data_IF_519488805075
#
_entry.id   IF_519488805075
#
_cell.length_a   1.000
_cell.length_b   1.000
_cell.length_c   1.000
_cell.angle_alpha   90.00
_cell.angle_beta   90.00
_cell.angle_gamma   90.00
#
_symmetry.space_group_name_H-M   'P 1'
#
loop_
_entity.id
_entity.type
_entity.pdbx_description
1 polymer ?
#
# COMPACT_ATOMS: atom_id res chain seq x y z
N UNK A 1 14.33 0.31 -18.53
CA UNK A 1 13.39 0.62 -17.76
C UNK A 1 11.99 -0.37 -17.74
N UNK A 2 11.71 -0.70 -16.30
CA UNK A 2 10.56 -1.25 -16.26
C UNK A 2 9.17 -0.29 -16.13
N UNK A 3 8.22 -0.65 -17.13
CA UNK A 3 6.76 1.02 -16.55
C UNK A 3 6.54 0.32 -15.36
N UNK A 4 5.89 1.60 -14.26
CA UNK A 4 5.18 1.07 -13.62
C UNK A 4 3.67 0.35 -14.02
N UNK A 5 3.24 -0.75 -13.45
CA UNK A 5 1.57 -0.94 -13.94
C UNK A 5 0.65 -0.96 -12.49
N UNK A 6 -0.26 -0.38 -13.05
CA UNK A 6 -1.19 -0.27 -12.21
C UNK A 6 -2.36 -1.12 -12.13
N UNK A 7 -3.02 -1.17 -10.70
CA UNK A 7 -4.37 -2.95 -10.69
C UNK A 7 -5.30 -1.74 -10.34
N UNK A 8 -6.19 -1.38 -11.37
CA UNK A 8 -7.43 -0.77 -11.30
C UNK A 8 -8.22 -1.86 -10.15
N UNK A 9 -9.08 -1.62 -9.64
CA UNK A 9 -10.56 -2.42 -8.80
C UNK A 9 -11.55 -1.39 -8.78
N UNK A 10 -13.14 -1.74 -9.08
CA UNK A 10 -14.25 -0.88 -8.67
C UNK A 10 -13.98 0.33 -7.45
N UNK A 11 -12.92 -0.11 -6.54
CA UNK A 11 -12.94 0.05 -5.31
C UNK A 11 -11.72 1.29 -5.43
N UNK A 12 -10.94 0.90 -5.87
CA UNK A 12 -9.22 1.66 -5.77
C UNK A 12 -9.01 1.54 -7.06
N UNK A 13 -8.22 2.74 -7.82
CA UNK A 13 -7.53 2.77 -9.10
C UNK A 13 -6.58 3.31 -8.98
N UNK A 14 -6.18 3.36 -7.85
CA UNK A 14 -4.55 3.88 -7.95
C UNK A 14 -3.38 2.96 -6.97
N UNK A 15 -3.85 2.13 -7.28
CA UNK A 15 -2.78 0.81 -6.74
C UNK A 15 -1.26 0.23 -7.63
N UNK A 16 -0.20 0.94 -7.31
CA UNK A 16 0.73 0.40 -8.05
C UNK A 16 1.23 -0.85 -7.45
N UNK A 17 1.05 -2.02 -8.55
CA UNK A 17 1.48 -3.39 -8.45
C UNK A 17 3.40 -3.65 -8.07
N UNK A 18 3.60 -3.96 -6.74
CA UNK A 18 5.05 -4.24 -6.50
C UNK A 18 5.76 -5.31 -7.02
N UNK A 19 4.66 -6.39 -7.45
CA UNK A 19 5.51 -7.69 -7.62
C UNK A 19 4.59 -8.43 -8.83
N UNK A 20 4.98 -9.39 -9.63
CA UNK A 20 4.57 -10.06 -10.70
C UNK A 20 4.26 -11.24 -10.59
N UNK A 21 3.56 -11.87 -9.19
CA UNK A 21 3.61 -13.50 -9.39
C UNK A 21 2.55 -13.57 -9.07
N UNK A 22 1.98 -15.14 -9.02
CA UNK A 22 0.60 -15.30 -9.25
C UNK A 22 -0.47 -14.87 -7.81
N UNK A 23 -0.36 -14.45 -6.92
CA UNK A 23 -0.25 -13.50 -5.86
C UNK A 23 0.63 -12.17 -6.02
N UNK A 24 0.08 -11.10 -5.81
CA UNK A 24 0.38 -9.66 -6.47
C UNK A 24 0.63 -9.23 -5.10
N UNK A 25 1.97 -7.92 -4.68
CA UNK A 25 1.63 -6.97 -3.42
C UNK A 25 1.74 -5.85 -4.49
N UNK A 26 0.72 -4.83 -3.96
CA UNK A 26 0.21 -4.07 -4.22
C UNK A 26 0.53 -2.52 -3.24
N UNK A 27 0.68 -1.41 -3.49
CA UNK A 27 0.97 -0.20 -2.88
C UNK A 27 -0.18 0.63 -3.48
N UNK A 28 -0.35 1.58 -2.05
CA UNK A 28 -1.69 2.62 -2.54
C UNK A 28 -0.83 3.82 -1.63
N UNK A 29 -0.67 4.93 -2.36
CA UNK A 29 -0.25 6.34 -1.49
C UNK A 29 -1.26 7.20 -1.46
N UNK A 30 -1.70 7.47 -0.18
CA UNK A 30 -2.27 8.72 0.34
C UNK A 30 -1.94 9.76 0.84
N UNK A 31 -2.79 10.95 0.10
CA UNK A 31 -1.99 12.40 1.45
C UNK A 31 -2.97 12.04 2.44
N UNK A 32 -2.35 12.52 3.57
CA UNK A 32 -2.82 12.43 4.96
C UNK A 32 -2.27 13.73 5.61
N UNK A 33 -3.11 14.74 6.02
CA UNK A 33 -2.83 15.96 6.58
C UNK A 33 -1.62 15.71 7.67
N UNK A 34 -0.48 15.81 7.90
CA UNK A 34 0.64 15.61 8.84
C UNK A 34 0.27 17.05 9.78
N UNK A 35 0.17 16.17 10.86
CA UNK A 35 -0.51 16.91 12.71
C UNK A 35 -1.05 15.96 13.39
N UNK A 36 -0.59 16.24 15.02
CA UNK A 36 -1.46 15.59 16.28
C UNK A 36 -2.72 15.96 15.94
N UNK A 37 -3.39 14.68 15.48
CA UNK A 37 -4.94 15.12 15.24
C UNK A 37 -5.99 16.11 16.37
N UNK A 38 -6.24 17.30 16.13
CA UNK A 38 -7.39 17.01 16.37
C UNK A 38 -8.95 17.36 15.57
N UNK A 39 -9.76 16.56 15.23
CA UNK A 39 -10.57 16.27 14.94
C UNK A 39 -10.66 17.60 13.79
N UNK A 40 -11.70 17.22 12.21
CA UNK A 40 -13.06 16.88 11.74
C UNK A 40 -13.60 16.78 10.79
N UNK A 41 -14.11 16.29 10.68
CA UNK A 41 -15.72 15.86 9.49
C UNK A 41 -14.94 16.26 7.81
N UNK A 42 -15.08 14.86 7.20
CA UNK A 42 -15.77 14.86 5.79
C UNK A 42 -15.36 15.81 4.91
N UNK A 43 -14.46 15.61 4.36
CA UNK A 43 -14.28 16.66 3.42
C UNK A 43 -14.05 15.40 1.68
N UNK A 44 -15.40 15.72 0.92
CA UNK A 44 -15.47 14.70 -0.17
C UNK A 44 -14.58 15.43 -1.19
N UNK A 45 -13.12 15.11 -1.70
CA UNK A 45 -12.78 15.96 -3.06
C UNK A 45 -13.17 15.48 -4.15
N UNK A 46 -14.60 16.27 -4.97
CA UNK A 46 -14.52 16.17 -6.12
C UNK A 46 -13.49 16.90 -7.08
N UNK A 47 -12.89 16.25 -7.69
CA UNK A 47 -12.51 17.20 -8.77
C UNK A 47 -13.18 18.21 -9.01
N UNK A 48 -13.00 19.53 -8.67
CA UNK A 48 -13.62 20.75 -9.81
C UNK A 48 -12.15 21.75 -9.98
N UNK A 49 -11.93 22.12 -10.46
CA UNK A 49 -11.20 23.06 -11.78
C UNK A 49 -11.20 24.31 -11.33
N UNK A 50 -10.29 24.69 -11.01
CA UNK A 50 -9.49 25.84 -10.87
C UNK A 50 -9.31 26.52 -9.62
N UNK A 51 -7.93 26.01 -8.42
CA UNK A 51 -7.24 27.64 -8.56
C UNK A 51 -5.65 26.67 -8.26
N UNK A 52 -4.75 27.87 -8.57
CA UNK A 52 -3.64 27.35 -8.61
C UNK A 52 -3.13 27.43 -7.73
N UNK A 53 -2.48 26.54 -6.92
CA UNK A 53 -1.64 26.21 -6.24
C UNK A 53 -0.77 25.54 -6.43
N UNK A 54 0.66 26.05 -6.38
CA UNK A 54 1.66 25.55 -7.03
C UNK A 54 1.79 24.60 -6.07
N UNK A 55 1.65 23.28 -5.55
CA UNK A 55 2.48 22.18 -4.60
C UNK A 55 3.62 21.66 -5.09
N UNK A 56 4.46 21.86 -4.94
CA UNK A 56 6.16 21.14 -5.16
C UNK A 56 6.17 19.80 -4.90
N UNK A 57 6.58 18.66 -5.65
CA UNK A 57 6.42 17.39 -5.45
C UNK A 57 7.89 17.69 -5.26
N UNK A 58 8.03 17.39 -3.81
CA UNK A 58 10.25 16.87 -3.61
C UNK A 58 10.29 15.55 -3.54
N UNK A 59 11.23 14.85 -4.45
CA UNK A 59 11.34 13.64 -4.13
C UNK A 59 12.78 13.69 -3.21
N UNK A 60 13.10 13.00 -1.79
CA UNK A 60 14.20 12.94 -1.58
C UNK A 60 15.09 11.24 -2.21
N UNK A 61 16.04 11.44 -2.14
CA UNK A 61 17.13 10.18 -2.58
C UNK A 61 16.91 9.14 -2.08
N UNK A 62 15.82 9.00 -0.76
CA UNK A 62 15.84 8.11 0.25
C UNK A 62 13.87 7.27 0.03
N UNK A 63 13.43 7.66 -1.17
CA UNK A 63 11.99 7.42 -1.78
C UNK A 63 10.71 8.49 -0.64
N UNK A 64 11.00 8.71 0.34
CA UNK A 64 9.78 9.66 0.66
C UNK A 64 9.95 11.22 -0.44
N UNK A 65 8.55 11.02 -0.49
CA UNK A 65 8.06 11.95 -1.44
C UNK A 65 7.27 13.34 -0.23
N UNK A 66 7.42 14.64 -0.05
CA UNK A 66 6.78 15.70 0.32
C UNK A 66 6.30 16.19 -0.22
N UNK A 67 4.70 16.69 -0.03
CA UNK A 67 3.85 17.44 -0.91
C UNK A 67 3.84 18.86 0.19
N UNK A 68 4.87 20.21 0.02
CA UNK A 68 4.44 21.46 0.24
C UNK A 68 3.85 21.95 -0.60
N UNK A 69 2.46 22.29 0.44
CA UNK A 69 1.43 23.51 0.05
C UNK A 69 1.83 24.78 0.82
N UNK A 70 2.46 25.28 0.14
CA UNK A 70 3.00 26.91 0.46
C UNK A 70 1.22 28.06 0.50
N UNK A 71 0.35 27.31 0.68
CA UNK A 71 -0.47 27.93 1.42
C UNK A 71 -1.62 27.94 2.61
N UNK A 72 -0.80 27.37 3.03
CA UNK A 72 -2.13 26.80 4.39
C UNK A 72 -1.02 26.14 5.71
N UNK A 73 0.26 26.35 5.71
CA UNK A 73 1.01 25.50 6.72
C UNK A 73 1.22 24.35 6.89
N UNK A 74 -0.05 23.81 6.32
CA UNK A 74 -0.09 22.06 7.14
C UNK A 74 0.69 21.49 6.17
N UNK A 75 1.75 20.23 7.22
CA UNK A 75 2.35 19.56 6.81
C UNK A 75 1.33 18.38 5.53
N UNK A 76 2.20 17.89 4.64
CA UNK A 76 1.49 16.74 4.15
C UNK A 76 2.06 15.54 4.18
N UNK A 77 1.73 14.48 4.87
CA UNK A 77 2.58 13.07 4.90
C UNK A 77 1.53 12.60 3.72
N UNK A 78 2.53 11.64 3.13
CA UNK A 78 1.51 9.93 2.31
C UNK A 78 1.88 8.81 3.22
N UNK A 79 0.47 8.54 3.11
CA UNK A 79 0.69 7.17 3.96
C UNK A 79 0.87 6.34 2.79
N UNK A 80 1.48 5.11 2.91
CA UNK A 80 1.03 3.83 2.36
C UNK A 80 0.41 2.55 2.78
N UNK A 81 -0.16 2.50 2.40
CA UNK A 81 -1.03 1.16 2.73
C UNK A 81 -1.19 -0.03 1.32
N UNK A 82 -0.42 -1.49 1.82
CA UNK A 82 -0.57 -2.59 0.99
C UNK A 82 -1.66 -3.35 1.04
N UNK A 83 -1.50 -4.01 -0.15
CA UNK A 83 -2.45 -5.00 -0.37
C UNK A 83 -2.13 -5.95 -1.10
N UNK A 84 -2.78 -7.08 -0.64
CA UNK A 84 -2.10 -8.74 -1.74
C UNK A 84 -3.64 -8.62 -2.44
N UNK A 85 -3.26 -8.39 -4.00
CA UNK A 85 -3.96 -9.09 -4.84
C UNK A 85 -4.11 -10.79 -4.86
N UNK A 86 -5.55 -11.75 -4.63
CA UNK A 86 -4.87 -13.01 -5.12
C UNK A 86 -5.19 -13.26 -6.34
N UNK A 87 -5.41 -14.83 -6.62
CA UNK A 87 -5.43 -15.13 -8.02
C UNK A 87 -6.91 -14.74 -8.61
N UNK A 88 -7.99 -14.62 -7.64
CA UNK A 88 -8.95 -14.19 -8.23
C UNK A 88 -9.55 -12.77 -8.58
N UNK A 89 -7.97 -11.84 -8.85
CA UNK A 89 -8.10 -10.52 -8.80
C UNK A 89 -8.99 -9.87 -7.49
N UNK A 90 -8.50 -10.18 -6.28
CA UNK A 90 -9.62 -9.28 -5.34
C UNK A 90 -8.71 -8.81 -4.06
N UNK A 91 -8.71 -7.49 -3.80
CA UNK A 91 -7.53 -6.82 -3.63
C UNK A 91 -7.88 -6.87 -2.26
N UNK A 92 -7.03 -7.40 -1.07
CA UNK A 92 -7.10 -7.34 0.35
C UNK A 92 -6.28 -6.47 1.06
N UNK A 93 -6.03 -6.14 1.97
CA UNK A 93 -5.58 -5.19 2.93
C UNK A 93 -4.30 -5.74 3.38
N UNK A 94 -3.11 -5.72 2.96
CA UNK A 94 -1.88 -6.57 3.73
C UNK A 94 -2.39 -6.49 5.33
N UNK A 95 -2.32 -7.67 6.01
CA UNK A 95 -2.55 -7.91 7.12
C UNK A 95 -2.42 -9.87 7.54
N UNK A 96 -2.28 -9.89 8.81
CA UNK A 96 -1.87 -11.39 9.44
C UNK A 96 -2.88 -11.99 8.70
N UNK A 97 -4.03 -11.66 8.72
CA UNK A 97 -5.83 -12.07 8.35
C UNK A 97 -5.63 -12.03 6.86
N UNK A 98 -5.47 -11.10 5.62
CA UNK A 98 -5.35 -11.41 4.84
C UNK A 98 -4.37 -12.81 3.91
N UNK A 99 -3.36 -12.59 4.40
CA UNK A 99 -2.18 -13.62 4.16
C UNK A 99 -2.51 -14.97 4.55
N UNK A 100 -3.60 -15.27 5.73
CA UNK A 100 -4.37 -16.47 6.39
C UNK A 100 -5.37 -16.74 5.03
N UNK A 101 -6.27 -15.53 4.83
CA UNK A 101 -7.07 -16.09 3.73
C UNK A 101 -6.24 -15.91 2.14
N UNK A 102 -5.89 -15.43 1.64
CA UNK A 102 -5.31 -15.67 0.65
C UNK A 102 -4.36 -17.27 0.34
N UNK A 103 -3.32 -17.59 1.32
CA UNK A 103 -2.84 -18.33 1.64
C UNK A 103 -3.39 -19.96 2.48
N UNK A 104 -4.58 -19.51 2.32
CA UNK A 104 -5.45 -20.92 3.18
C UNK A 104 -4.82 -22.26 3.36
N UNK A 105 -4.66 -22.56 2.07
CA UNK A 105 -4.00 -24.08 1.85
C UNK A 105 -2.15 -23.91 2.72
N UNK A 106 -1.76 -22.75 2.38
CA UNK A 106 0.01 -23.08 3.42
C UNK A 106 -0.17 -22.58 4.82
N UNK A 107 -1.62 -22.05 5.65
CA UNK A 107 -1.81 -21.41 6.62
C UNK A 107 -0.85 -21.87 7.81
N UNK A 108 -0.16 -22.88 7.87
CA UNK A 108 0.17 -23.39 8.94
C UNK A 108 1.53 -23.08 8.94
N UNK A 109 2.68 -22.80 7.88
CA UNK A 109 3.47 -22.50 7.45
C UNK A 109 3.81 -21.08 7.62
N UNK A 110 2.16 -20.80 7.18
CA UNK A 110 2.56 -18.86 7.02
C UNK A 110 2.04 -18.81 8.84
N UNK A 111 1.43 -18.94 9.44
CA UNK A 111 1.78 -18.95 11.24
C UNK A 111 2.81 -19.33 11.84
N UNK A 112 3.45 -20.22 10.71
CA UNK A 112 4.93 -20.24 12.27
C UNK A 112 5.94 -19.38 11.22
N UNK A 113 6.17 -18.86 10.31
CA UNK A 113 6.69 -17.67 9.60
C UNK A 113 6.93 -16.77 10.23
N UNK A 114 5.55 -16.19 10.62
CA UNK A 114 5.01 -14.95 11.11
C UNK A 114 4.85 -14.86 12.90
N UNK A 115 5.59 -16.07 13.43
CA UNK A 115 5.79 -16.08 14.87
C UNK A 115 7.21 -16.17 15.01
N UNK A 116 8.17 -16.77 14.01
CA UNK A 116 9.63 -16.50 14.00
C UNK A 116 10.36 -15.19 13.33
N UNK A 117 9.29 -14.31 12.39
CA UNK A 117 10.01 -13.29 11.63
C UNK A 117 8.97 -12.11 12.64
N UNK A 118 9.05 -10.75 13.23
CA UNK A 118 8.19 -9.81 12.94
C UNK A 118 8.24 -9.30 11.84
N UNK A 119 6.84 -9.26 11.31
CA UNK A 119 6.80 -9.07 9.92
C UNK A 119 5.98 -7.56 9.91
N UNK A 120 6.31 -6.33 9.72
CA UNK A 120 5.45 -5.03 9.63
C UNK A 120 4.92 -5.18 8.73
N UNK A 121 3.69 -4.58 8.71
CA UNK A 121 2.62 -4.92 7.50
C UNK A 121 2.45 -3.63 6.72
N UNK A 122 3.28 -2.34 7.01
CA UNK A 122 3.64 -0.96 6.72
C UNK A 122 4.93 -1.16 6.41
N UNK A 123 5.58 -1.66 6.18
CA UNK A 123 6.93 -2.04 5.27
C UNK A 123 6.84 -3.07 3.99
N UNK A 124 7.41 -2.53 3.19
CA UNK A 124 7.11 -2.92 1.56
C UNK A 124 8.01 -4.41 2.10
N UNK A 125 9.28 -4.39 1.98
CA UNK A 125 10.64 -5.14 1.96
C UNK A 125 9.83 -6.27 3.10
N UNK A 126 9.11 -6.28 4.03
CA UNK A 126 8.70 -7.85 5.29
C UNK A 126 7.97 -7.88 4.54
N UNK A 127 6.59 -7.60 4.03
CA UNK A 127 5.72 -8.15 2.43
C UNK A 127 6.14 -8.64 1.33
N UNK A 128 7.27 -8.45 0.91
CA UNK A 128 7.69 -9.19 -0.19
C UNK A 128 8.42 -10.12 0.62
N UNK A 129 9.29 -10.34 1.68
CA UNK A 129 9.80 -11.63 1.83
C UNK A 129 8.76 -12.23 2.32
N UNK A 130 7.88 -12.10 3.16
CA UNK A 130 6.68 -13.06 3.42
C UNK A 130 6.10 -13.36 2.05
N UNK A 131 5.50 -12.73 1.45
CA UNK A 131 4.99 -13.49 -0.39
C UNK A 131 5.57 -14.28 -0.87
N UNK A 132 7.12 -13.95 -0.67
CA UNK A 132 8.07 -14.83 -1.97
C UNK A 132 7.89 -16.19 -1.02
N UNK A 133 8.52 -16.09 0.27
CA UNK A 133 8.04 -17.24 1.13
C UNK A 133 6.82 -18.25 0.94
N UNK A 134 5.49 -17.26 0.83
CA UNK A 134 4.23 -18.10 1.03
C UNK A 134 4.30 -18.21 -0.90
N UNK A 135 4.55 -17.78 -2.03
CA UNK A 135 4.44 -18.21 -2.98
C UNK A 135 5.67 -19.79 -3.37
N UNK A 136 6.23 -19.73 -2.32
CA UNK A 136 7.20 -21.13 -2.38
C UNK A 136 6.71 -22.50 -1.57
N UNK A 137 5.57 -21.43 -0.99
CA UNK A 137 5.02 -23.22 -0.22
C UNK A 137 4.37 -23.92 -1.37
N UNK A 138 4.36 -25.45 -1.38
CA UNK A 138 3.63 -26.41 -2.06
C UNK A 138 2.29 -26.22 -2.16
N UNK A 139 1.84 -25.81 -3.37
CA UNK A 139 0.18 -26.37 -3.61
C UNK A 139 -0.21 -27.51 -3.83
N UNK A 140 0.01 -28.55 -3.04
CA UNK A 140 -0.52 -29.86 -2.72
C UNK A 140 -2.07 -29.74 -3.04
#
# INVERSE_FOLDING_TARGET
MGGRKFFLTDTYSDMELITSEAVRLAVRMQPQPGGNGLSHSGQHFSASEGNTASGLLISNQGGNFQWENNASGQAWTLKSTYFLIDRNRVAHRASRRAFMTVFARGKRDVVRYLREHRVDFANASDLQQLLHFCNNLPSR
#
